data_IF_276539547288
#
_entry.id   IF_276539547288
#
_cell.length_a   1.000
_cell.length_b   1.000
_cell.length_c   1.000
_cell.angle_alpha   90.00
_cell.angle_beta   90.00
_cell.angle_gamma   90.00
#
_symmetry.space_group_name_H-M   'P 1'
#
loop_
_entity.id
_entity.type
_entity.pdbx_description
1 polymer ?
#
# COMPACT_ATOMS: atom_id res chain seq x y z
N UNK A 1 12.76 2.71 -17.38
CA UNK A 1 13.60 2.36 -16.99
C UNK A 1 14.63 0.74 -16.70
N UNK A 2 15.07 0.35 -17.79
CA UNK A 2 15.71 -0.80 -17.65
C UNK A 2 16.33 -1.12 -16.22
N UNK A 3 15.68 -2.12 -15.83
CA UNK A 3 16.17 -2.20 -14.28
C UNK A 3 17.44 -3.06 -14.44
N UNK A 4 18.86 -2.35 -14.46
CA UNK A 4 20.10 -3.00 -14.56
C UNK A 4 20.30 -3.80 -13.48
N UNK A 5 20.44 -5.20 -13.57
CA UNK A 5 19.95 -6.73 -12.51
C UNK A 5 21.30 -6.23 -11.48
N UNK A 6 20.53 -6.59 -10.40
CA UNK A 6 21.98 -6.26 -9.49
C UNK A 6 22.51 -7.91 -9.58
N UNK A 7 24.04 -7.07 -9.13
CA UNK A 7 25.16 -8.26 -9.69
C UNK A 7 25.76 -8.43 -8.48
N UNK A 8 26.67 -9.68 -8.35
CA UNK A 8 27.56 -9.63 -7.77
C UNK A 8 28.50 -8.84 -6.67
N UNK A 9 28.78 -7.92 -7.88
CA UNK A 9 29.75 -6.90 -7.92
C UNK A 9 28.98 -5.26 -7.89
N UNK A 10 28.20 -5.22 -7.39
CA UNK A 10 26.83 -3.85 -7.31
C UNK A 10 26.29 -4.19 -6.11
N UNK A 11 26.15 -5.49 -5.37
CA UNK A 11 25.14 -5.67 -4.32
C UNK A 11 25.40 -4.57 -3.15
N UNK A 12 26.81 -4.99 -2.80
CA UNK A 12 27.61 -4.33 -1.51
C UNK A 12 27.62 -2.56 -1.40
N UNK A 13 27.29 -2.25 -2.95
CA UNK A 13 27.23 -0.97 -2.96
C UNK A 13 25.89 -0.22 -3.01
N UNK A 14 25.24 -1.22 -3.54
CA UNK A 14 23.59 -1.02 -3.43
C UNK A 14 22.72 -1.33 -1.91
N UNK A 15 23.42 -1.98 -1.01
CA UNK A 15 23.10 -2.13 0.12
C UNK A 15 23.75 -0.64 0.84
N UNK A 16 24.70 -0.49 0.76
CA UNK A 16 25.58 0.41 1.82
C UNK A 16 24.87 2.03 1.18
N UNK A 17 24.09 1.89 0.25
CA UNK A 17 23.43 3.16 -0.80
C UNK A 17 22.01 2.85 0.21
N UNK A 18 21.37 1.43 0.32
CA UNK A 18 20.31 1.46 0.89
C UNK A 18 20.41 2.12 2.55
N UNK A 19 21.58 1.64 2.89
CA UNK A 19 21.78 2.08 4.67
C UNK A 19 21.95 3.58 4.56
N UNK A 20 22.85 4.11 3.36
CA UNK A 20 23.05 5.56 3.62
C UNK A 20 21.45 6.33 3.54
N UNK A 21 20.50 6.13 2.66
CA UNK A 21 19.41 6.47 2.17
C UNK A 21 18.68 6.37 3.69
N UNK A 22 18.80 5.05 4.13
CA UNK A 22 17.55 4.61 5.27
C UNK A 22 18.06 5.65 6.46
N UNK A 23 19.24 6.15 6.87
CA UNK A 23 19.65 6.68 7.71
C UNK A 23 19.82 8.09 7.60
N UNK A 24 19.53 8.58 5.57
CA UNK A 24 18.83 10.13 6.11
C UNK A 24 17.45 10.42 6.07
N UNK A 25 16.81 9.72 6.32
CA UNK A 25 15.51 9.80 6.24
C UNK A 25 15.06 10.08 7.38
N UNK A 26 14.04 11.39 7.76
CA UNK A 26 13.72 11.85 9.11
C UNK A 26 12.70 11.06 9.77
N UNK A 27 12.67 11.53 10.89
CA UNK A 27 11.95 10.23 11.86
C UNK A 27 10.46 10.18 11.78
N UNK A 28 9.89 10.84 11.51
CA UNK A 28 8.35 10.87 10.58
C UNK A 28 8.60 9.76 9.33
N UNK A 29 9.35 9.55 8.68
CA UNK A 29 9.92 8.22 7.43
C UNK A 29 10.57 7.35 8.23
N UNK A 30 11.26 7.11 8.86
CA UNK A 30 11.71 5.89 9.85
C UNK A 30 10.54 5.90 10.48
N UNK A 31 9.75 6.67 11.34
CA UNK A 31 8.83 6.16 11.80
C UNK A 31 7.27 5.13 11.27
N UNK A 32 7.37 5.42 9.82
CA UNK A 32 6.39 5.55 8.83
C UNK A 32 7.03 4.15 8.55
N UNK A 33 8.17 3.75 8.16
CA UNK A 33 8.73 2.69 7.49
C UNK A 33 8.73 1.37 8.37
N UNK A 34 9.20 1.66 9.79
CA UNK A 34 8.46 0.47 10.98
C UNK A 34 7.20 0.32 11.27
N UNK A 35 6.38 1.62 11.18
CA UNK A 35 4.69 1.63 11.63
C UNK A 35 3.80 0.94 10.35
N UNK A 36 3.91 1.35 9.23
CA UNK A 36 3.19 1.57 8.28
C UNK A 36 2.16 2.59 8.05
N UNK A 37 2.07 3.58 9.04
CA UNK A 37 1.33 4.04 9.62
C UNK A 37 1.73 5.68 9.83
N UNK A 38 0.30 6.22 9.46
CA UNK A 38 0.88 8.12 9.60
C UNK A 38 -0.62 8.80 9.94
N UNK A 39 -0.41 9.47 10.66
CA UNK A 39 -1.68 10.47 10.84
C UNK A 39 -1.24 12.34 11.00
N UNK A 40 -1.15 12.64 10.43
CA UNK A 40 -0.41 14.10 10.24
C UNK A 40 -0.68 15.03 9.13
N UNK A 41 -0.43 16.11 9.30
CA UNK A 41 -1.00 17.17 8.11
C UNK A 41 0.37 18.27 7.93
N UNK A 42 0.38 17.93 6.71
CA UNK A 42 1.39 18.52 5.52
C UNK A 42 1.07 19.54 4.45
N UNK A 43 1.95 20.17 3.82
CA UNK A 43 1.63 20.79 2.65
C UNK A 43 1.77 19.61 1.71
N UNK A 44 1.57 19.70 0.44
CA UNK A 44 1.34 19.03 -0.41
C UNK A 44 2.56 18.71 -0.97
N UNK A 45 3.68 19.69 -1.46
CA UNK A 45 4.51 19.46 -1.55
C UNK A 45 5.65 18.31 -0.58
N UNK A 46 5.31 18.75 0.54
CA UNK A 46 5.90 17.93 1.32
C UNK A 46 5.90 15.95 1.45
N UNK A 47 4.16 16.29 1.44
CA UNK A 47 3.97 14.68 1.14
C UNK A 47 4.65 14.12 -0.39
N UNK A 48 4.49 14.95 -1.44
CA UNK A 48 5.17 14.32 -2.67
C UNK A 48 6.88 13.96 -2.04
N UNK A 49 7.46 14.65 -1.69
CA UNK A 49 8.83 14.34 -1.43
C UNK A 49 8.84 13.59 -0.40
N UNK A 50 7.95 13.14 0.95
CA UNK A 50 8.16 12.04 1.83
C UNK A 50 8.26 10.63 0.83
N UNK A 51 7.01 10.91 -0.30
CA UNK A 51 6.76 9.17 -0.22
C UNK A 51 7.74 9.10 -1.50
N UNK A 52 8.28 10.08 -2.38
CA UNK A 52 9.57 9.91 -3.56
C UNK A 52 10.56 9.44 -2.83
N UNK A 53 11.20 9.96 -1.25
CA UNK A 53 12.14 9.16 -0.86
C UNK A 53 11.88 8.02 -0.58
N UNK A 54 10.65 7.47 0.40
CA UNK A 54 9.96 6.06 0.34
C UNK A 54 10.41 5.23 -0.82
N UNK A 55 10.03 5.64 -1.69
CA UNK A 55 10.13 4.65 -2.99
C UNK A 55 11.13 4.67 -3.29
N UNK A 56 11.78 5.60 -3.40
CA UNK A 56 13.75 5.39 -3.91
C UNK A 56 14.21 4.16 -2.42
N UNK A 57 13.82 4.02 -1.45
CA UNK A 57 14.29 3.35 -0.78
C UNK A 57 13.68 2.04 -1.11
N UNK A 58 12.09 1.88 -1.07
CA UNK A 58 11.53 0.53 -1.97
C UNK A 58 12.33 -0.18 -2.90
N UNK A 59 12.53 0.65 -4.34
CA UNK A 59 13.20 0.07 -5.17
C UNK A 59 14.51 -0.25 -4.73
N UNK A 60 15.20 0.32 -4.03
CA UNK A 60 16.92 -0.20 -3.75
C UNK A 60 16.73 -1.36 -3.21
N UNK A 61 15.79 -1.55 -1.63
CA UNK A 61 15.55 -2.78 -0.77
C UNK A 61 14.74 -3.81 -1.91
N UNK A 62 14.17 -3.35 -2.93
CA UNK A 62 13.15 -4.70 -3.34
C UNK A 62 14.37 -5.37 -4.35
N UNK A 63 14.97 -4.75 -4.97
CA UNK A 63 16.37 -5.49 -5.75
C UNK A 63 16.94 -6.59 -5.03
N UNK A 64 17.83 -5.62 -3.75
CA UNK A 64 18.32 -6.13 -3.04
C UNK A 64 17.60 -7.64 -2.22
N UNK A 65 16.54 -7.71 -2.00
CA UNK A 65 15.71 -8.43 -1.36
C UNK A 65 15.55 -9.12 -2.80
N UNK A 66 15.12 -9.47 -3.68
CA UNK A 66 15.04 -10.41 -4.61
C UNK A 66 16.81 -10.99 -4.58
N UNK A 67 17.64 -10.54 -4.56
CA UNK A 67 18.96 -11.26 -4.89
C UNK A 67 19.00 -11.99 -3.89
N UNK A 68 19.29 -11.47 -2.63
CA UNK A 68 19.50 -11.84 -1.12
C UNK A 68 18.40 -13.35 -1.31
N UNK A 69 17.24 -13.26 -1.93
CA UNK A 69 16.18 -14.89 -1.38
C UNK A 69 16.67 -15.30 -2.37
N UNK A 70 17.38 -15.36 -3.71
CA UNK A 70 17.65 -16.12 -4.90
C UNK A 70 19.14 -17.00 -3.95
N UNK A 71 20.51 -15.91 -3.86
CA UNK A 71 21.45 -16.39 -3.05
C UNK A 71 20.83 -17.12 -1.89
N UNK A 72 20.32 -16.66 -1.28
CA UNK A 72 19.37 -17.76 0.06
C UNK A 72 19.24 -19.04 -0.43
N UNK A 73 18.36 -19.18 -1.51
CA UNK A 73 17.95 -20.61 -1.91
C UNK A 73 19.15 -21.56 -2.14
N UNK A 74 20.31 -20.72 -2.76
CA UNK A 74 21.07 -21.22 -3.62
C UNK A 74 21.86 -22.15 -2.69
N UNK A 75 22.16 -21.11 -1.04
CA UNK A 75 22.94 -21.38 -0.59
C UNK A 75 22.68 -22.59 0.76
N UNK A 76 20.97 -22.61 0.66
CA UNK A 76 20.55 -23.47 1.48
C UNK A 76 20.49 -25.39 1.00
N UNK A 77 20.60 -24.97 -0.56
CA UNK A 77 20.62 -25.88 -1.96
C UNK A 77 22.27 -26.75 -1.55
N UNK A 78 23.24 -25.78 -1.75
CA UNK A 78 24.35 -25.95 -1.63
C UNK A 78 24.85 -26.68 -0.66
N UNK A 79 24.12 -26.36 1.07
CA UNK A 79 24.51 -26.53 2.13
C UNK A 79 23.80 -28.31 2.35
N UNK A 80 22.93 -28.29 1.94
CA UNK A 80 22.11 -29.54 1.74
C UNK A 80 22.99 -30.84 0.51
N UNK A 81 23.40 -30.67 -0.06
CA UNK A 81 24.10 -31.23 -1.01
C UNK A 81 25.73 -31.08 -0.63
N UNK A 82 26.38 -30.52 -0.31
CA UNK A 82 27.87 -30.27 0.68
C UNK A 82 27.62 -30.96 1.88
N UNK A 83 26.28 -31.92 2.64
CA UNK A 83 26.28 -32.66 4.22
C UNK A 83 26.28 -34.15 3.62
N UNK A 84 25.51 -34.15 2.19
CA UNK A 84 25.85 -35.50 1.68
C UNK A 84 26.98 -35.68 0.62
N UNK A 85 27.62 -34.77 0.21
CA UNK A 85 28.95 -35.43 -0.38
C UNK A 85 30.25 -34.95 0.08
N UNK A 86 29.84 -33.63 0.65
CA UNK A 86 31.31 -32.77 1.30
C UNK A 86 31.89 -33.32 2.61
N UNK A 87 31.15 -34.36 3.58
CA UNK A 87 31.10 -34.58 4.69
C UNK A 87 31.62 -35.63 4.68
N UNK A 88 31.19 -36.74 3.77
CA UNK A 88 32.19 -37.95 3.71
C UNK A 88 33.62 -38.01 3.29
N UNK A 89 33.95 -36.54 2.66
CA UNK A 89 35.54 -36.14 2.51
C UNK A 89 36.67 -35.20 3.17
N UNK A 90 35.88 -35.18 4.30
CA UNK A 90 36.50 -34.15 5.09
C UNK A 90 36.57 -32.75 4.88
N UNK A 91 35.90 -32.49 4.08
CA UNK A 91 35.97 -31.16 3.37
C UNK A 91 34.49 -29.58 4.95
N UNK A 92 34.81 -30.15 6.00
CA UNK A 92 34.35 -29.80 7.18
C UNK A 92 34.51 -28.10 7.26
N UNK A 93 35.71 -27.43 6.63
CA UNK A 93 35.78 -26.10 6.36
C UNK A 93 34.95 -25.57 5.35
N UNK A 94 34.65 -26.05 4.48
CA UNK A 94 33.57 -25.80 3.21
C UNK A 94 32.26 -25.66 3.72
N UNK A 95 32.04 -26.73 4.77
CA UNK A 95 30.56 -26.47 5.19
C UNK A 95 30.76 -25.32 6.36
N UNK A 96 31.02 -25.21 6.84
CA UNK A 96 31.26 -24.24 7.66
C UNK A 96 31.08 -22.53 6.81
N UNK A 97 32.11 -22.62 6.00
CA UNK A 97 32.36 -21.21 5.24
C UNK A 97 30.78 -20.96 4.33
N UNK A 98 30.03 -22.09 3.83
CA UNK A 98 28.66 -22.21 3.25
C UNK A 98 27.65 -21.46 4.10
N UNK A 99 27.72 -22.34 5.90
CA UNK A 99 26.74 -22.01 6.95
C UNK A 99 26.92 -20.37 6.64
N UNK A 100 28.25 -19.97 7.33
CA UNK A 100 28.64 -18.72 7.26
C UNK A 100 28.09 -17.88 6.63
N UNK A 101 28.15 -17.99 5.44
CA UNK A 101 27.57 -17.30 4.03
C UNK A 101 26.10 -16.93 3.71
N UNK A 102 25.54 -18.49 4.62
CA UNK A 102 24.13 -18.58 4.54
C UNK A 102 23.51 -17.38 5.59
N UNK A 103 24.09 -17.77 6.66
CA UNK A 103 23.50 -16.97 8.00
C UNK A 103 23.93 -15.10 7.61
N UNK A 104 25.22 -14.81 7.20
CA UNK A 104 24.66 -13.42 6.16
C UNK A 104 24.21 -12.93 5.45
N UNK A 105 23.84 -13.95 4.56
CA UNK A 105 22.28 -13.49 3.57
C UNK A 105 21.28 -13.42 4.79
N UNK A 106 21.19 -14.12 5.47
CA UNK A 106 20.00 -14.34 6.23
C UNK A 106 19.78 -13.28 7.17
N UNK A 107 21.03 -12.76 7.59
CA UNK A 107 20.87 -11.11 8.32
C UNK A 107 20.73 -10.45 7.30
N UNK A 108 21.22 -10.21 6.15
CA UNK A 108 21.05 -9.08 4.88
C UNK A 108 19.67 -8.67 4.82
N UNK A 109 18.81 -10.16 4.69
CA UNK A 109 17.70 -10.25 3.91
C UNK A 109 16.28 -9.86 5.22
N UNK A 110 17.00 -9.90 6.49
CA UNK A 110 16.07 -9.34 7.68
C UNK A 110 16.17 -8.16 7.38
N UNK A 111 17.50 -7.06 7.71
CA UNK A 111 17.49 -5.98 7.29
C UNK A 111 16.89 -5.31 6.33
N UNK A 112 16.43 -5.64 5.32
CA UNK A 112 15.96 -5.37 4.13
C UNK A 112 14.43 -5.39 4.12
N UNK A 113 14.30 -6.43 4.72
CA UNK A 113 12.40 -6.57 4.98
C UNK A 113 12.00 -5.32 5.94
N UNK A 114 13.18 -5.17 7.33
CA UNK A 114 12.69 -3.69 8.05
C UNK A 114 12.40 -3.07 7.30
N UNK A 115 12.95 -2.53 6.17
CA UNK A 115 12.95 -1.28 5.33
C UNK A 115 12.18 -1.72 4.23
N UNK A 116 10.99 -2.43 4.52
CA UNK A 116 10.14 -2.61 3.33
C UNK A 116 8.90 -1.47 3.24
N UNK A 117 8.78 -1.07 2.58
CA UNK A 117 7.64 -0.38 2.19
C UNK A 117 6.43 -0.70 1.07
N UNK A 118 4.61 -1.09 1.56
CA UNK A 118 3.99 -1.57 0.83
C UNK A 118 3.80 -0.71 -0.41
N UNK A 119 4.06 -1.51 -1.38
CA UNK A 119 3.55 -1.29 -2.75
C UNK A 119 2.60 -0.05 -3.11
N UNK A 120 1.47 0.08 -2.49
CA UNK A 120 0.51 1.16 -2.71
C UNK A 120 1.23 2.39 -2.63
N UNK A 121 2.35 2.65 -1.44
CA UNK A 121 3.11 4.04 -1.88
C UNK A 121 3.61 4.38 -3.58
N UNK A 122 3.99 3.50 -4.06
CA UNK A 122 4.47 3.19 -5.65
C UNK A 122 3.57 3.66 -6.99
N UNK A 123 2.72 2.93 -6.41
CA UNK A 123 1.76 2.66 -7.30
C UNK A 123 0.49 3.70 -7.22
N UNK A 124 0.35 3.65 -6.13
CA UNK A 124 -1.06 5.04 -5.91
C UNK A 124 -0.67 6.28 -5.10
N UNK A 125 0.36 6.34 -4.21
CA UNK A 125 0.19 7.76 -3.24
C UNK A 125 0.80 8.52 -4.47
N UNK A 126 2.27 8.37 -4.71
CA UNK A 126 2.71 9.18 -5.57
C UNK A 126 2.04 9.88 -6.64
N UNK A 127 1.39 9.26 -7.35
CA UNK A 127 0.52 9.63 -8.45
C UNK A 127 -0.35 10.68 -7.97
N UNK A 128 -1.31 10.01 -7.06
CA UNK A 128 -2.48 10.84 -6.37
C UNK A 128 -1.66 11.91 -6.00
N UNK A 129 -1.01 12.59 -4.75
CA UNK A 129 0.20 13.60 -4.25
C UNK A 129 0.44 14.24 -5.46
N UNK A 130 1.27 13.98 -6.84
CA UNK A 130 1.69 14.43 -8.01
C UNK A 130 0.20 15.55 -8.20
N UNK A 131 -0.99 14.79 -8.68
CA UNK A 131 -1.63 15.72 -8.65
C UNK A 131 -2.76 16.65 -7.60
N UNK A 132 -2.76 15.88 -6.31
CA UNK A 132 -2.76 16.97 -5.78
C UNK A 132 -2.44 18.38 -5.15
N UNK A 133 -0.78 17.81 -5.45
CA UNK A 133 0.27 18.80 -5.17
C UNK A 133 -0.01 20.36 -6.33
N UNK A 134 -0.27 20.05 -7.27
CA UNK A 134 -0.91 21.34 -8.17
C UNK A 134 -2.67 22.16 -7.77
N UNK A 135 -3.16 21.49 -7.06
CA UNK A 135 -4.21 22.23 -6.57
C UNK A 135 -4.43 22.35 -4.93
N UNK A 136 -3.20 21.97 -4.06
CA UNK A 136 -3.76 21.62 -2.90
C UNK A 136 -2.56 22.38 -2.21
N UNK A 137 -2.57 23.46 -1.13
CA UNK A 137 -1.85 24.06 -0.24
C UNK A 137 -1.77 22.81 0.95
N UNK A 138 -2.32 22.00 1.50
CA UNK A 138 -2.19 21.82 3.24
C UNK A 138 -3.32 20.29 3.07
N UNK A 139 -2.99 19.24 3.50
CA UNK A 139 -3.52 18.19 3.38
C UNK A 139 -3.15 17.22 4.60
N UNK A 140 -4.14 17.44 5.35
CA UNK A 140 -4.24 16.06 6.48
C UNK A 140 -4.62 14.65 6.00
N UNK A 141 -3.89 13.81 6.36
CA UNK A 141 -3.72 12.38 6.21
C UNK A 141 -3.32 11.62 7.01
N UNK A 142 -4.28 10.69 6.99
CA UNK A 142 -3.93 9.38 7.66
C UNK A 142 -4.06 8.23 7.02
N UNK A 143 -3.06 7.03 7.12
CA UNK A 143 -2.55 6.12 6.17
C UNK A 143 -2.51 4.85 7.06
N UNK A 144 -2.78 3.62 6.79
CA UNK A 144 -2.44 2.43 7.59
C UNK A 144 -2.40 1.48 6.84
N UNK A 145 -1.06 1.08 6.35
CA UNK A 145 -0.60 0.58 5.47
C UNK A 145 0.07 -1.25 5.88
N UNK A 146 -0.49 -1.68 7.38
CA UNK A 146 -0.34 -2.33 8.14
C UNK A 146 -0.74 -3.78 7.07
N UNK A 147 0.22 -5.10 6.77
CA UNK A 147 -0.32 -6.16 6.87
C UNK A 147 -1.10 -6.86 7.60
N UNK A 148 -2.73 -7.54 6.93
CA UNK A 148 -3.54 -8.53 7.04
C UNK A 148 -3.14 -8.99 8.32
N UNK A 149 -1.81 -9.84 8.37
CA UNK A 149 -1.44 -10.51 9.96
C UNK A 149 -1.18 -9.77 10.97
N UNK A 150 -1.13 -8.56 11.14
CA UNK A 150 -0.63 -7.63 12.24
C UNK A 150 -2.21 -6.90 12.65
N UNK A 151 -3.53 -7.26 11.65
CA UNK A 151 -4.65 -6.48 12.13
C UNK A 151 -6.17 -7.25 12.71
N UNK A 152 -6.64 -6.82 13.99
CA UNK A 152 -7.56 -7.37 14.60
C UNK A 152 -8.69 -7.96 13.49
N UNK A 153 -9.42 -9.35 13.96
CA UNK A 153 -10.60 -9.63 13.36
C UNK A 153 -11.48 -9.03 14.02
N UNK A 154 -12.84 -8.09 12.88
CA UNK A 154 -13.31 -7.45 13.05
C UNK A 154 -14.97 -8.29 13.68
N UNK A 155 -14.92 -9.60 12.70
CA UNK A 155 -15.52 -9.97 12.75
C UNK A 155 -15.22 -12.02 12.40
N UNK A 156 -15.93 -12.98 13.02
CA UNK A 156 -16.03 -14.45 12.60
C UNK A 156 -17.06 -14.30 12.67
N UNK A 157 -17.55 -15.58 11.04
CA UNK A 157 -18.69 -16.39 10.93
C UNK A 157 -18.00 -18.12 10.75
N UNK A 158 -18.56 -18.96 10.73
CA UNK A 158 -18.42 -20.40 10.47
C UNK A 158 -19.49 -21.25 9.89
N UNK A 159 -20.11 -20.85 9.19
CA UNK A 159 -20.82 -21.38 7.90
C UNK A 159 -21.06 -23.04 7.67
N UNK A 160 -20.03 -23.80 8.76
CA UNK A 160 -20.12 -25.36 8.49
C UNK A 160 -18.53 -25.58 9.31
N UNK A 161 -18.69 -26.73 10.07
CA UNK A 161 -17.80 -27.27 10.79
C UNK A 161 -16.19 -27.31 9.96
N UNK A 162 -16.15 -27.05 9.15
CA UNK A 162 -14.68 -26.79 8.39
C UNK A 162 -13.95 -26.07 7.71
N UNK A 163 -15.33 -25.14 7.68
CA UNK A 163 -15.04 -23.54 6.99
C UNK A 163 -15.20 -22.48 8.39
N UNK A 164 -13.98 -21.61 8.27
CA UNK A 164 -14.25 -20.72 8.65
C UNK A 164 -13.89 -19.17 8.30
N UNK A 165 -14.37 -18.12 8.36
CA UNK A 165 -14.48 -16.88 7.57
C UNK A 165 -14.15 -15.62 8.93
N UNK A 166 -13.27 -15.47 8.71
CA UNK A 166 -12.66 -13.92 8.61
C UNK A 166 -12.67 -13.02 8.50
N UNK A 167 -13.14 -12.22 8.94
CA UNK A 167 -13.27 -10.90 8.36
C UNK A 167 -12.62 -9.51 8.64
N UNK A 168 -12.15 -8.58 8.02
CA UNK A 168 -10.81 -7.12 8.43
C UNK A 168 -11.98 -6.28 7.85
N UNK A 169 -11.66 -5.04 8.78
CA UNK A 169 -12.11 -4.01 8.27
C UNK A 169 -10.89 -3.21 8.40
N UNK A 170 -10.64 -2.43 7.38
CA UNK A 170 -9.53 -2.08 7.09
C UNK A 170 -9.21 -0.27 6.19
N UNK A 171 -9.40 0.58 7.15
CA UNK A 171 -9.22 1.80 6.66
C UNK A 171 -8.05 2.47 6.27
N UNK A 172 -7.61 1.81 4.76
CA UNK A 172 -6.66 2.29 4.44
C UNK A 172 -5.99 3.90 4.18
N UNK A 173 -7.03 4.87 3.71
CA UNK A 173 -6.09 5.83 3.37
C UNK A 173 -7.46 6.78 4.15
N UNK A 174 -7.76 8.01 4.65
CA UNK A 174 -8.35 8.93 4.95
C UNK A 174 -7.37 10.55 4.36
N UNK A 175 -8.19 11.17 3.55
CA UNK A 175 -6.91 12.49 3.29
C UNK A 175 -8.35 13.18 3.53
N UNK A 176 -8.29 14.59 4.19
CA UNK A 176 -8.76 15.63 3.84
C UNK A 176 -8.04 17.13 3.15
N UNK A 177 -8.13 17.80 2.53
CA UNK A 177 -7.79 18.70 1.28
C UNK A 177 -8.68 19.52 0.96
N UNK A 178 -8.70 21.10 0.85
CA UNK A 178 -8.66 22.46 0.45
C UNK A 178 -7.75 22.40 -0.25
N UNK A 179 -8.59 23.01 -1.54
CA UNK A 179 -8.30 22.94 -3.04
C UNK A 179 -8.27 24.92 -2.79
N UNK A 180 -7.43 25.00 -3.89
CA UNK A 180 -7.26 26.64 -4.55
C UNK A 180 -8.66 27.60 -4.57
N UNK A 181 -9.34 26.77 -5.23
CA UNK A 181 -10.97 27.31 -5.50
C UNK A 181 -11.99 27.50 -4.45
N UNK A 182 -11.27 27.17 -3.56
CA UNK A 182 -12.38 27.50 -1.80
C UNK A 182 -12.83 25.65 -2.03
N UNK A 183 -13.15 24.81 -2.22
CA UNK A 183 -13.39 23.60 -2.39
C UNK A 183 -12.93 22.94 -1.45
N UNK A 184 -13.55 21.77 -0.37
CA UNK A 184 -13.04 20.96 0.17
C UNK A 184 -13.31 19.50 0.03
N UNK A 185 -12.21 18.84 -0.19
CA UNK A 185 -12.32 17.47 -0.95
C UNK A 185 -11.63 16.25 0.82
N UNK A 186 -12.45 15.27 0.97
CA UNK A 186 -12.65 14.54 1.68
C UNK A 186 -12.56 13.01 0.96
N UNK A 187 -11.20 12.34 0.93
CA UNK A 187 -10.98 10.96 0.22
C UNK A 187 -10.85 10.04 1.20
N UNK A 188 -11.77 9.07 1.38
CA UNK A 188 -11.92 7.76 2.01
C UNK A 188 -11.64 6.74 1.12
N UNK A 189 -10.52 5.32 1.74
CA UNK A 189 -10.48 4.51 1.03
C UNK A 189 -10.64 3.17 2.52
N UNK A 190 -11.63 2.80 2.34
CA UNK A 190 -11.97 0.96 3.10
C UNK A 190 -11.74 0.21 2.58
N UNK A 191 -11.42 -0.88 2.86
CA UNK A 191 -11.07 -2.21 2.49
C UNK A 191 -11.97 -3.82 3.35
N UNK A 192 -12.68 -4.66 2.96
CA UNK A 192 -13.22 -5.23 4.07
C UNK A 192 -12.90 -6.24 3.12
N UNK A 193 -12.08 -7.29 3.70
CA UNK A 193 -11.54 -8.24 3.47
C UNK A 193 -11.66 -9.63 4.24
N UNK A 194 -12.49 -10.71 3.43
CA UNK A 194 -12.72 -11.84 4.38
C UNK A 194 -11.82 -12.83 3.89
N UNK A 195 -10.97 -13.50 4.92
CA UNK A 195 -9.94 -14.97 4.87
C UNK A 195 -10.90 -15.86 4.91
N UNK A 196 -11.19 -16.86 4.20
CA UNK A 196 -11.87 -18.27 3.79
C UNK A 196 -10.79 -19.14 4.13
N UNK A 197 -10.99 -20.08 5.54
CA UNK A 197 -10.20 -21.12 5.39
C UNK A 197 -10.78 -22.57 5.85
N UNK A 198 -10.41 -22.98 4.89
CA UNK A 198 -11.05 -24.71 4.71
C UNK A 198 -10.43 -25.67 5.35
N UNK A 199 -10.54 -26.83 5.84
CA UNK A 199 -10.34 -27.84 6.46
C UNK A 199 -10.56 -29.15 5.36
N UNK A 200 -9.58 -29.80 5.15
CA UNK A 200 -10.52 -30.85 4.66
C UNK A 200 -9.86 -32.15 4.75
N UNK A 201 -10.22 -33.22 4.90
CA UNK A 201 -9.30 -34.40 5.10
C UNK A 201 -8.97 -35.75 3.88
N UNK A 202 -7.97 -36.23 3.70
CA UNK A 202 -7.82 -36.57 2.30
C UNK A 202 -8.35 -38.30 3.28
N UNK A 203 -8.52 -39.34 1.71
CA UNK A 203 -8.65 -40.48 1.66
C UNK A 203 -7.36 -41.20 2.58
N UNK A 204 -6.50 -40.68 2.36
CA UNK A 204 -4.86 -41.39 3.62
C UNK A 204 -5.33 -40.70 5.03
N UNK A 205 -6.40 -39.78 5.65
CA UNK A 205 -6.57 -39.08 6.91
C UNK A 205 -5.44 -38.16 6.86
N UNK A 206 -4.74 -37.43 5.87
CA UNK A 206 -4.13 -36.07 6.08
C UNK A 206 -4.98 -34.91 6.04
N UNK A 207 -4.61 -34.40 7.15
CA UNK A 207 -5.44 -32.77 7.05
C UNK A 207 -4.81 -31.77 5.88
N UNK A 208 -5.72 -31.28 5.06
CA UNK A 208 -4.92 -30.44 4.20
C UNK A 208 -6.08 -28.86 4.91
N UNK A 209 -5.45 -27.85 4.62
CA UNK A 209 -6.16 -26.56 4.91
C UNK A 209 -5.76 -25.66 3.30
N UNK A 210 -7.40 -25.18 3.41
CA UNK A 210 -7.23 -24.51 1.89
C UNK A 210 -7.18 -23.08 2.66
N UNK A 211 -6.44 -22.01 2.58
CA UNK A 211 -7.18 -20.37 2.65
C UNK A 211 -6.79 -19.43 1.13
N UNK A 212 -7.95 -18.89 1.61
CA UNK A 212 -8.56 -18.10 0.03
C UNK A 212 -8.82 -16.65 1.25
N UNK A 213 -8.36 -15.68 0.55
CA UNK A 213 -8.81 -14.18 0.40
C UNK A 213 -9.71 -13.58 -0.76
N UNK A 214 -10.63 -12.94 -0.18
CA UNK A 214 -11.68 -11.75 -1.19
C UNK A 214 -12.02 -10.67 -0.64
N UNK A 215 -11.49 -9.59 -0.92
CA UNK A 215 -11.30 -8.40 -0.91
C UNK A 215 -12.72 -7.59 -1.52
N UNK A 216 -13.07 -6.50 -0.96
CA UNK A 216 -13.85 -5.55 -1.53
C UNK A 216 -13.34 -3.81 -1.50
N UNK A 217 -13.18 -2.75 -1.79
CA UNK A 217 -12.41 -1.75 -1.99
C UNK A 217 -13.35 -1.04 -2.05
N UNK A 218 -14.07 -0.12 -0.83
CA UNK A 218 -14.56 0.73 -0.90
C UNK A 218 -13.78 2.48 -1.63
N UNK A 219 -14.00 3.18 -2.70
CA UNK A 219 -13.42 4.32 -2.35
C UNK A 219 -14.81 5.17 -2.13
N UNK A 220 -14.64 6.43 -1.54
CA UNK A 220 -15.57 7.68 -0.97
C UNK A 220 -14.90 8.70 -1.24
N UNK A 221 -15.10 9.24 -2.60
CA UNK A 221 -14.82 11.19 -2.29
C UNK A 221 -16.22 12.24 -1.96
N UNK A 222 -15.43 12.49 -0.93
CA UNK A 222 -16.75 13.83 -0.60
C UNK A 222 -16.57 15.11 -1.10
N UNK A 223 -16.58 15.99 -1.63
CA UNK A 223 -16.49 17.21 -2.25
C UNK A 223 -17.32 18.44 -1.56
N UNK A 224 -17.20 19.00 -0.83
CA UNK A 224 -18.16 20.22 0.07
C UNK A 224 -17.75 21.40 -1.32
N UNK A 225 -18.87 21.97 -1.84
CA UNK A 225 -18.66 22.83 -2.70
C UNK A 225 -18.63 24.13 -1.53
N UNK A 226 -18.13 24.96 -2.45
CA UNK A 226 -17.69 26.68 -1.65
C UNK A 226 -19.47 27.19 -2.95
N UNK A 227 -19.90 27.68 -1.87
CA UNK A 227 -21.50 27.70 -2.49
C UNK A 227 -21.02 29.33 -2.83
N UNK A 228 -20.17 30.30 -3.11
CA UNK A 228 -19.32 31.16 -3.29
C UNK A 228 -19.25 31.12 -5.04
N UNK A 229 -18.91 29.84 -5.56
CA UNK A 229 -18.40 30.06 -6.63
C UNK A 229 -19.27 28.55 -7.46
N UNK A 230 -19.51 27.79 -6.91
CA UNK A 230 -19.75 26.58 -7.42
C UNK A 230 -21.35 25.94 -6.75
N UNK A 231 -21.97 25.51 -7.85
CA UNK A 231 -23.67 24.59 -7.72
C UNK A 231 -23.61 23.12 -7.97
N UNK A 232 -24.16 22.82 -7.60
CA UNK A 232 -24.57 21.35 -8.19
C UNK A 232 -25.25 21.50 -10.06
N UNK A 233 -24.85 20.48 -10.51
CA UNK A 233 -25.27 21.13 -12.17
C UNK A 233 -26.62 20.74 -12.13
N UNK A 234 -27.89 21.10 -12.57
CA UNK A 234 -28.98 20.34 -13.10
C UNK A 234 -28.63 19.56 -13.99
N UNK A 235 -29.35 18.32 -13.20
CA UNK A 235 -29.32 17.42 -13.95
C UNK A 235 -28.88 15.98 -12.87
N UNK A 236 -29.61 14.96 -13.10
CA UNK A 236 -29.65 13.32 -12.29
C UNK A 236 -27.81 13.31 -12.25
N UNK A 237 -27.71 13.30 -11.15
CA UNK A 237 -26.52 12.64 -10.52
C UNK A 237 -26.22 11.38 -11.02
N UNK A 238 -24.84 10.73 -11.40
CA UNK A 238 -24.68 9.39 -11.57
C UNK A 238 -25.20 8.49 -10.53
N UNK A 239 -25.16 7.43 -11.11
CA UNK A 239 -25.72 6.54 -10.26
C UNK A 239 -25.45 6.17 -8.74
N UNK A 240 -24.11 6.49 -8.54
CA UNK A 240 -22.94 5.92 -7.39
C UNK A 240 -22.69 7.31 -6.83
N UNK A 241 -23.36 8.64 -7.02
CA UNK A 241 -23.32 9.82 -6.39
C UNK A 241 -24.21 10.78 -5.71
N UNK A 242 -24.56 11.46 -5.09
CA UNK A 242 -25.07 11.71 -4.39
C UNK A 242 -25.01 13.32 -3.85
N UNK A 243 -25.80 14.10 -3.84
CA UNK A 243 -25.57 15.29 -3.06
C UNK A 243 -26.85 15.68 -2.00
N UNK A 244 -26.17 16.42 -0.89
CA UNK A 244 -26.24 16.11 0.62
C UNK A 244 -25.95 17.59 0.88
N UNK A 245 -27.34 18.61 1.08
CA UNK A 245 -26.89 19.72 1.73
C UNK A 245 -26.89 19.52 3.76
N UNK A 246 -25.49 19.85 4.14
CA UNK A 246 -25.11 19.85 5.22
C UNK A 246 -24.49 21.41 5.74
N UNK A 247 -25.35 22.03 7.11
CA UNK A 247 -25.34 23.30 7.06
C UNK A 247 -25.23 23.93 6.50
N UNK A 248 -26.08 24.12 5.07
CA UNK A 248 -26.41 25.18 4.17
C UNK A 248 -25.23 24.74 3.39
N UNK A 249 -24.52 24.12 3.10
CA UNK A 249 -23.36 23.56 2.46
C UNK A 249 -23.37 22.54 1.41
N UNK A 250 -23.38 22.57 0.18
CA UNK A 250 -23.45 21.29 -0.98
C UNK A 250 -22.46 20.76 -0.65
N UNK A 251 -22.93 19.49 -0.85
CA UNK A 251 -21.61 18.54 -0.47
C UNK A 251 -22.12 17.12 -1.52
N UNK A 252 -21.03 17.01 -2.65
CA UNK A 252 -21.05 16.03 -3.84
C UNK A 252 -20.95 14.86 -3.13
N UNK A 253 -21.66 13.49 -2.91
CA UNK A 253 -20.56 12.42 -2.38
C UNK A 253 -20.42 11.23 -3.51
N UNK A 254 -19.48 10.64 -3.86
CA UNK A 254 -19.29 10.02 -5.35
C UNK A 254 -18.86 8.42 -4.56
N UNK A 255 -19.07 7.33 -5.06
CA UNK A 255 -18.85 6.17 -4.04
C UNK A 255 -18.34 5.24 -5.28
N UNK A 256 -17.14 4.27 -5.38
CA UNK A 256 -16.59 3.60 -6.18
C UNK A 256 -16.33 2.15 -5.46
N UNK A 257 -16.78 1.26 -6.14
CA UNK A 257 -16.81 -0.49 -5.32
C UNK A 257 -16.04 -0.98 -6.19
N UNK A 258 -14.73 -2.17 -5.58
CA UNK A 258 -13.94 -2.78 -6.45
C UNK A 258 -13.60 -4.05 -5.59
N UNK A 259 -14.49 -5.25 -6.11
CA UNK A 259 -13.54 -6.40 -5.60
C UNK A 259 -12.50 -6.83 -6.58
N UNK A 260 -12.26 -7.95 -5.62
CA UNK A 260 -10.53 -8.16 -5.82
C UNK A 260 -10.55 -9.87 -5.25
N UNK A 261 -9.47 -10.52 -5.82
CA UNK A 261 -9.24 -11.68 -5.06
C UNK A 261 -7.27 -11.38 -4.28
N UNK A 262 -7.28 -11.96 -3.32
CA UNK A 262 -5.99 -11.82 -2.77
C UNK A 262 -6.01 -11.23 -1.41
N UNK A 263 -4.42 -10.84 -0.57
CA UNK A 263 -5.01 -11.02 0.61
C UNK A 263 -4.42 -9.03 0.67
N UNK A 264 -4.46 -8.36 -0.31
CA UNK A 264 -4.05 -7.20 -1.04
C UNK A 264 -4.38 -6.79 -2.03
N UNK A 265 -5.19 -5.41 -2.29
CA UNK A 265 -5.03 -4.57 -3.72
C UNK A 265 -3.95 -3.70 -3.46
N UNK A 266 -2.94 -2.96 -4.14
CA UNK A 266 -2.60 -1.73 -4.39
C UNK A 266 -3.62 -1.15 -4.41
N UNK A 267 -2.94 0.05 -3.69
CA UNK A 267 -3.77 1.62 -4.23
C UNK A 267 -3.46 1.91 -5.39
N UNK A 268 -4.71 2.15 -6.33
CA UNK A 268 -4.67 2.73 -7.46
C UNK A 268 -4.87 4.32 -7.68
N UNK A 269 -4.21 5.02 -8.04
CA UNK A 269 -4.17 6.32 -8.15
C UNK A 269 -5.41 6.73 -9.15
N UNK A 270 -5.54 5.89 -9.98
CA UNK A 270 -6.66 6.09 -11.10
C UNK A 270 -7.47 6.03 -11.13
N UNK A 271 -8.31 4.80 -10.64
CA UNK A 271 -9.58 4.98 -9.67
C UNK A 271 -9.89 5.73 -8.79
N UNK A 272 -9.13 6.60 -7.97
CA UNK A 272 -9.47 7.73 -7.19
C UNK A 272 -9.18 8.96 -7.98
N UNK A 273 -8.46 9.31 -8.67
CA UNK A 273 -8.83 10.20 -9.17
C UNK A 273 -9.70 10.43 -10.38
N UNK A 274 -10.47 9.01 -10.85
CA UNK A 274 -11.06 9.21 -11.80
C UNK A 274 -12.61 9.70 -11.18
N UNK A 275 -12.33 8.65 -9.67
CA UNK A 275 -13.79 8.96 -8.75
C UNK A 275 -13.26 11.08 -8.36
N UNK A 276 -12.68 11.59 -8.21
CA UNK A 276 -12.78 12.99 -7.52
C UNK A 276 -13.01 13.31 -8.80
N UNK A 277 -12.91 13.29 -10.27
CA UNK A 277 -13.02 14.22 -11.36
C UNK A 277 -14.41 13.50 -11.85
N UNK A 278 -15.01 12.31 -11.36
CA UNK A 278 -16.23 12.47 -11.30
C UNK A 278 -17.27 13.30 -10.64
N UNK A 279 -16.95 13.50 -9.14
CA UNK A 279 -17.19 14.26 -8.34
C UNK A 279 -17.44 15.96 -8.76
N UNK A 280 -16.69 16.62 -9.70
CA UNK A 280 -16.10 17.74 -10.17
C UNK A 280 -17.17 17.78 -11.14
N UNK A 281 -17.39 16.74 -12.29
CA UNK A 281 -18.18 16.68 -13.85
C UNK A 281 -19.38 17.06 -13.32
N UNK A 282 -19.88 16.49 -12.02
CA UNK A 282 -21.14 16.90 -11.16
C UNK A 282 -21.64 18.49 -10.55
N UNK A 283 -20.82 19.52 -10.32
CA UNK A 283 -20.38 20.39 -10.24
C UNK A 283 -20.85 21.82 -11.31
N UNK A 284 -21.41 22.92 -11.21
CA UNK A 284 -20.73 23.69 -12.82
C UNK A 284 -20.53 25.21 -11.83
N UNK A 285 -20.01 25.99 -12.67
CA UNK A 285 -19.69 27.39 -12.17
C UNK A 285 -20.90 28.17 -11.36
N UNK A 286 -20.92 28.86 -11.11
CA UNK A 286 -22.01 29.80 -11.05
C UNK A 286 -21.38 31.55 -12.12
N UNK A 287 -22.18 31.60 -12.93
CA UNK A 287 -22.28 32.17 -13.92
C UNK A 287 -22.66 33.32 -12.93
N UNK A 288 -21.54 34.36 -12.75
CA UNK A 288 -22.15 35.94 -11.71
C UNK A 288 -22.75 36.47 -13.01
N UNK A 289 -24.20 36.66 -13.06
CA UNK A 289 -24.69 37.52 -14.26
C UNK A 289 -23.64 38.30 -14.09
N UNK A 290 -22.84 38.56 -15.58
CA UNK A 290 -22.36 40.15 -15.61
C UNK A 290 -24.36 41.52 -15.32
N UNK A 291 -24.21 41.73 -14.49
CA UNK A 291 -24.91 42.75 -14.12
C UNK A 291 -24.84 44.19 -15.17
N UNK A 292 -25.73 44.04 -16.53
CA UNK A 292 -25.94 44.91 -17.50
C UNK A 292 -26.57 46.54 -16.72
#
# INVERSE_FOLDING_TARGET
MNASSVNLFNVEGRYRALKKLHASLTDEERRFVRTQQLDAGHSAAYWQKFFQRLIQLDVLGSELRRFYRKQRTWLIVLNILGVFFLAGLGYTSLMLLLFVALLYSWIRLKYCRLMDVDNSVRTGLVKLFQVLALETRFIKLKLDLRPTTARQVSRRRQPDSRTTLEFFDIPLLQLRAQFKDGNQVSMRIDDVLCKRTCKKISRSGRRKTKIKYKGRRNIRVSLNLNDARYIKRNGKLAADSKCVTQHGQQKIVTQFKLKYDGETKYVDAENLLKTVAKAYQQTKVKTFGAAA
#
